data_IF_072187379176
#
_entry.id   IF_072187379176
#
_cell.length_a   1.000
_cell.length_b   1.000
_cell.length_c   1.000
_cell.angle_alpha   90.00
_cell.angle_beta   90.00
_cell.angle_gamma   90.00
#
_symmetry.space_group_name_H-M   'P 1'
#
loop_
_entity.id
_entity.type
_entity.pdbx_description
1 polymer ?
2 water ?
#
# COMPACT_ATOMS: atom_id res chain seq x y z
N UNK A 38 -14.30 -2.66 -25.57
CA UNK A 38 -13.07 -2.71 -24.79
C UNK A 38 -12.09 -1.63 -25.18
N UNK A 39 -12.61 -0.49 -25.64
CA UNK A 39 -11.78 0.65 -25.98
C UNK A 39 -11.31 1.41 -24.75
N UNK A 40 -12.00 1.27 -23.63
CA UNK A 40 -11.69 2.00 -22.41
C UNK A 40 -11.93 1.07 -21.23
N UNK A 41 -11.16 1.24 -20.15
CA UNK A 41 -11.29 0.35 -19.00
C UNK A 41 -12.61 0.67 -18.30
N UNK A 42 -13.36 -0.38 -17.94
CA UNK A 42 -14.69 -0.22 -17.38
C UNK A 42 -14.68 -0.65 -15.93
N UNK A 43 -15.23 0.20 -15.07
CA UNK A 43 -15.49 -0.21 -13.69
C UNK A 43 -16.61 -1.23 -13.68
N UNK A 44 -16.78 -1.89 -12.54
CA UNK A 44 -17.75 -2.99 -12.52
C UNK A 44 -19.18 -2.51 -12.65
N UNK A 45 -19.44 -1.22 -12.45
CA UNK A 45 -20.77 -0.66 -12.67
C UNK A 45 -20.94 -0.23 -14.12
N UNK A 46 -19.99 -0.59 -14.96
CA UNK A 46 -20.01 -0.24 -16.37
C UNK A 46 -19.53 1.14 -16.69
N UNK A 47 -19.28 1.98 -15.68
CA UNK A 47 -18.74 3.32 -15.92
C UNK A 47 -17.29 3.24 -16.35
N UNK A 48 -16.88 4.24 -17.10
CA UNK A 48 -15.53 4.29 -17.64
C UNK A 48 -14.57 4.76 -16.56
N UNK A 49 -13.41 4.13 -16.51
CA UNK A 49 -12.33 4.60 -15.65
C UNK A 49 -11.36 5.41 -16.49
N UNK A 50 -11.14 6.67 -16.13
CA UNK A 50 -10.26 7.53 -16.88
C UNK A 50 -9.04 7.80 -16.00
N UNK A 51 -7.90 7.19 -16.28
CA UNK A 51 -6.75 7.36 -15.40
C UNK A 51 -6.10 8.72 -15.57
N UNK A 52 -5.45 9.18 -14.50
CA UNK A 52 -4.59 10.33 -14.70
C UNK A 52 -3.36 9.97 -15.53
N UNK A 53 -2.78 11.00 -16.18
CA UNK A 53 -1.63 10.78 -17.05
C UNK A 53 -0.45 10.18 -16.30
N UNK A 54 -0.35 10.41 -14.99
CA UNK A 54 0.81 9.97 -14.22
C UNK A 54 0.61 8.64 -13.51
N UNK A 55 -0.52 7.97 -13.76
CA UNK A 55 -0.74 6.67 -13.15
C UNK A 55 0.17 5.63 -13.77
N UNK A 56 0.43 4.54 -13.05
CA UNK A 56 1.18 3.43 -13.63
C UNK A 56 0.39 2.80 -14.77
N UNK A 57 1.08 1.94 -15.50
CA UNK A 57 0.43 1.16 -16.54
C UNK A 57 -0.61 0.25 -15.89
N UNK A 58 -1.63 -0.09 -16.67
CA UNK A 58 -2.64 -1.05 -16.24
C UNK A 58 -3.06 -1.87 -17.43
N UNK A 59 -3.32 -3.13 -17.16
CA UNK A 59 -3.88 -4.03 -18.16
C UNK A 59 -4.51 -5.18 -17.40
N UNK A 60 -5.50 -5.78 -18.02
CA UNK A 60 -6.08 -7.01 -17.49
C UNK A 60 -5.41 -8.26 -18.07
N UNK A 61 -4.35 -8.13 -18.87
CA UNK A 61 -3.79 -9.29 -19.56
C UNK A 61 -3.49 -10.43 -18.60
N UNK A 62 -2.85 -10.12 -17.48
CA UNK A 62 -2.66 -11.04 -16.38
C UNK A 62 -3.01 -10.27 -15.13
N UNK A 63 -2.95 -10.93 -13.97
CA UNK A 63 -3.38 -10.27 -12.76
C UNK A 63 -2.57 -8.99 -12.57
N UNK A 64 -3.21 -7.84 -12.39
CA UNK A 64 -2.44 -6.60 -12.23
C UNK A 64 -1.76 -6.62 -10.87
N UNK A 65 -0.46 -6.34 -10.86
CA UNK A 65 0.35 -6.62 -9.68
C UNK A 65 0.99 -5.35 -9.18
N UNK A 66 1.10 -5.30 -7.87
CA UNK A 66 1.90 -4.32 -7.13
C UNK A 66 2.87 -5.09 -6.25
N UNK A 67 4.08 -4.58 -6.11
CA UNK A 67 5.08 -5.24 -5.29
C UNK A 67 5.57 -4.24 -4.26
N UNK A 68 5.92 -4.72 -3.08
CA UNK A 68 6.47 -3.84 -2.06
C UNK A 68 7.38 -4.66 -1.17
N UNK A 69 8.60 -4.16 -0.99
CA UNK A 69 9.64 -5.00 -0.40
C UNK A 69 10.77 -4.10 0.05
N UNK A 70 11.53 -4.60 1.01
CA UNK A 70 12.80 -3.98 1.31
C UNK A 70 13.60 -4.99 2.10
N UNK A 71 14.89 -4.68 2.22
CA UNK A 71 15.83 -5.50 2.98
C UNK A 71 16.81 -4.54 3.63
N UNK A 72 16.79 -4.47 4.95
CA UNK A 72 17.72 -3.60 5.64
C UNK A 72 19.15 -3.94 5.31
N UNK A 73 19.42 -5.20 5.03
CA UNK A 73 20.79 -5.69 4.96
C UNK A 73 21.43 -5.61 3.58
N UNK A 74 20.67 -5.31 2.54
CA UNK A 74 21.26 -5.41 1.22
C UNK A 74 20.36 -4.79 0.18
N UNK A 75 20.97 -4.38 -0.92
CA UNK A 75 20.24 -4.01 -2.11
C UNK A 75 19.86 -5.25 -2.92
N UNK A 76 18.94 -5.04 -3.86
CA UNK A 76 18.58 -6.11 -4.79
C UNK A 76 19.75 -6.45 -5.71
N UNK A 77 19.90 -7.73 -6.02
CA UNK A 77 20.79 -8.13 -7.11
C UNK A 77 20.15 -7.78 -8.46
N UNK A 78 20.95 -7.48 -9.47
CA UNK A 78 20.35 -7.21 -10.79
C UNK A 78 19.35 -8.26 -11.22
N UNK A 79 19.61 -9.53 -10.89
CA UNK A 79 18.70 -10.59 -11.30
C UNK A 79 17.37 -10.48 -10.59
N UNK A 80 17.40 -9.95 -9.37
CA UNK A 80 16.18 -9.78 -8.61
C UNK A 80 15.40 -8.58 -9.13
N UNK A 81 16.10 -7.51 -9.51
CA UNK A 81 15.45 -6.39 -10.15
C UNK A 81 14.77 -6.87 -11.43
N UNK A 82 15.47 -7.69 -12.20
CA UNK A 82 14.89 -8.22 -13.43
C UNK A 82 13.64 -9.03 -13.17
N UNK A 83 13.67 -9.90 -12.15
CA UNK A 83 12.53 -10.76 -11.84
C UNK A 83 11.30 -9.92 -11.50
N UNK A 84 11.48 -8.92 -10.65
CA UNK A 84 10.34 -8.13 -10.22
C UNK A 84 9.84 -7.26 -11.35
N UNK A 85 10.77 -6.66 -12.10
CA UNK A 85 10.43 -5.77 -13.19
C UNK A 85 9.59 -6.51 -14.21
N UNK A 86 9.87 -7.79 -14.41
CA UNK A 86 9.08 -8.59 -15.36
C UNK A 86 7.63 -8.68 -14.94
N UNK A 87 7.35 -8.60 -13.64
CA UNK A 87 6.06 -8.96 -13.08
C UNK A 87 5.22 -7.77 -12.64
N UNK A 88 5.75 -6.56 -12.70
CA UNK A 88 4.98 -5.41 -12.22
C UNK A 88 5.43 -4.14 -12.89
N UNK A 89 4.51 -3.19 -12.92
CA UNK A 89 4.77 -1.82 -13.35
C UNK A 89 4.67 -0.84 -12.20
N UNK A 90 4.50 -1.32 -10.98
CA UNK A 90 4.09 -0.47 -9.86
C UNK A 90 4.63 -1.11 -8.59
N UNK A 91 5.58 -0.46 -7.93
CA UNK A 91 6.07 -1.02 -6.69
C UNK A 91 6.48 0.06 -5.71
N UNK A 92 6.72 -0.37 -4.48
CA UNK A 92 7.17 0.52 -3.42
C UNK A 92 8.36 -0.11 -2.71
N UNK A 93 9.38 0.70 -2.45
CA UNK A 93 10.53 0.29 -1.63
C UNK A 93 10.23 0.57 -0.16
N UNK A 94 10.50 -0.40 0.69
CA UNK A 94 10.08 -0.34 2.09
C UNK A 94 11.01 0.52 2.95
N UNK A 95 10.62 0.62 4.22
CA UNK A 95 11.04 1.66 5.15
C UNK A 95 12.51 1.60 5.53
N UNK A 96 13.15 0.46 5.38
CA UNK A 96 14.52 0.34 5.85
C UNK A 96 15.46 -0.09 4.75
N UNK A 97 15.01 -0.06 3.50
CA UNK A 97 15.75 -0.75 2.47
C UNK A 97 17.16 -0.20 2.33
N UNK A 98 18.14 -1.11 2.33
CA UNK A 98 19.51 -0.74 2.09
C UNK A 98 20.12 0.08 3.19
N UNK A 99 19.47 0.17 4.35
CA UNK A 99 19.98 1.01 5.41
C UNK A 99 21.37 0.59 5.84
N UNK A 100 21.60 -0.71 5.98
CA UNK A 100 22.92 -1.14 6.43
C UNK A 100 23.98 -0.85 5.37
N UNK A 101 23.85 -1.32 4.12
CA UNK A 101 24.92 -1.06 3.14
C UNK A 101 25.09 0.39 2.75
N UNK A 102 24.02 1.17 2.69
CA UNK A 102 24.12 2.55 2.21
C UNK A 102 24.01 3.57 3.33
N UNK A 103 23.58 3.15 4.51
CA UNK A 103 23.54 4.02 5.67
C UNK A 103 22.21 4.72 5.91
N UNK A 104 21.31 4.74 4.94
CA UNK A 104 20.07 5.50 5.07
C UNK A 104 19.05 4.91 4.09
N UNK A 105 17.82 4.70 4.56
CA UNK A 105 16.85 3.97 3.74
C UNK A 105 16.43 4.74 2.49
N UNK A 106 16.56 6.05 2.50
CA UNK A 106 16.15 6.74 1.28
C UNK A 106 17.16 6.54 0.17
N UNK A 107 18.40 6.21 0.51
CA UNK A 107 19.36 5.87 -0.52
C UNK A 107 19.10 4.48 -1.07
N UNK A 108 18.59 3.57 -0.23
CA UNK A 108 18.11 2.30 -0.74
C UNK A 108 17.01 2.49 -1.76
N UNK A 109 16.06 3.37 -1.45
CA UNK A 109 15.00 3.66 -2.41
C UNK A 109 15.56 4.31 -3.66
N UNK A 110 16.48 5.25 -3.50
CA UNK A 110 17.05 5.89 -4.68
C UNK A 110 17.76 4.87 -5.56
N UNK A 111 18.51 3.96 -4.95
CA UNK A 111 19.22 2.95 -5.72
C UNK A 111 18.27 2.06 -6.49
N UNK A 112 17.26 1.50 -5.82
CA UNK A 112 16.37 0.58 -6.54
C UNK A 112 15.50 1.30 -7.57
N UNK A 113 15.05 2.52 -7.28
CA UNK A 113 14.29 3.26 -8.28
C UNK A 113 15.05 3.37 -9.58
N UNK A 114 16.34 3.70 -9.50
CA UNK A 114 17.17 3.83 -10.70
C UNK A 114 17.39 2.47 -11.35
N UNK A 115 17.63 1.44 -10.54
CA UNK A 115 17.83 0.09 -11.08
C UNK A 115 16.59 -0.35 -11.85
N UNK A 116 15.40 -0.15 -11.28
CA UNK A 116 14.19 -0.57 -11.97
C UNK A 116 13.93 0.25 -13.21
N UNK A 117 14.15 1.55 -13.12
CA UNK A 117 13.89 2.39 -14.27
C UNK A 117 14.90 2.17 -15.39
N UNK A 118 16.10 1.66 -15.10
CA UNK A 118 17.00 1.24 -16.17
C UNK A 118 16.34 0.20 -17.06
N UNK A 119 15.66 -0.76 -16.46
CA UNK A 119 14.92 -1.78 -17.20
C UNK A 119 13.63 -1.22 -17.80
N UNK A 120 12.69 -0.78 -16.94
CA UNK A 120 11.42 -0.23 -17.42
C UNK A 120 11.40 1.24 -17.08
N UNK A 121 11.74 2.13 -18.01
CA UNK A 121 11.76 3.55 -17.67
C UNK A 121 10.43 4.07 -17.18
N UNK A 122 9.33 3.39 -17.49
CA UNK A 122 8.01 3.84 -17.11
C UNK A 122 7.51 3.22 -15.80
N UNK A 123 8.29 2.30 -15.21
CA UNK A 123 7.92 1.70 -13.93
C UNK A 123 7.61 2.82 -12.94
N UNK A 124 6.61 2.63 -12.10
CA UNK A 124 6.35 3.58 -11.04
C UNK A 124 6.89 3.00 -9.74
N UNK A 125 7.74 3.78 -9.06
CA UNK A 125 8.39 3.37 -7.84
C UNK A 125 8.07 4.39 -6.76
N UNK A 126 7.43 3.93 -5.67
CA UNK A 126 7.06 4.81 -4.56
C UNK A 126 8.07 4.78 -3.43
N UNK A 127 8.27 5.95 -2.84
CA UNK A 127 9.03 6.13 -1.61
C UNK A 127 8.10 5.93 -0.43
N UNK A 128 8.56 5.18 0.54
CA UNK A 128 7.78 4.88 1.74
C UNK A 128 8.02 5.93 2.81
N UNK A 129 6.95 6.40 3.42
CA UNK A 129 7.17 7.14 4.68
C UNK A 129 5.98 6.94 5.60
N UNK A 130 6.28 6.70 6.87
CA UNK A 130 5.25 6.49 7.86
C UNK A 130 4.79 7.80 8.46
N UNK A 131 3.47 7.96 8.58
CA UNK A 131 2.91 9.20 9.08
C UNK A 131 2.85 9.24 10.57
N UNK A 132 3.09 8.09 11.20
CA UNK A 132 2.94 7.99 12.64
C UNK A 132 4.19 7.65 13.40
N UNK A 133 4.86 6.59 12.95
CA UNK A 133 6.07 6.17 13.61
C UNK A 133 7.30 6.81 13.00
N UNK A 134 8.10 7.47 13.84
CA UNK A 134 9.29 8.15 13.37
C UNK A 134 10.45 7.17 13.25
N UNK A 135 10.25 6.16 12.40
CA UNK A 135 11.30 5.19 12.15
C UNK A 135 12.59 5.92 11.78
N UNK A 136 13.72 5.64 12.47
CA UNK A 136 14.94 6.42 12.24
C UNK A 136 15.78 5.84 11.12
N UNK A 137 15.15 5.35 10.05
CA UNK A 137 15.90 4.61 9.04
C UNK A 137 16.38 5.46 7.90
N UNK A 138 15.74 6.58 7.65
CA UNK A 138 16.16 7.58 6.68
C UNK A 138 17.01 8.64 7.36
N UNK A 139 17.86 9.30 6.59
CA UNK A 139 18.55 10.45 7.14
C UNK A 139 17.57 11.46 7.69
N UNK A 140 16.39 11.59 7.07
CA UNK A 140 15.45 12.60 7.49
C UNK A 140 15.04 12.41 8.95
N UNK A 141 14.97 11.16 9.40
CA UNK A 141 14.50 10.81 10.72
C UNK A 141 15.64 10.43 11.69
N UNK A 142 16.87 10.77 11.34
CA UNK A 142 18.01 10.26 12.08
C UNK A 142 18.03 10.78 13.51
N UNK A 143 17.42 11.93 13.76
CA UNK A 143 17.42 12.51 15.10
C UNK A 143 16.43 11.84 16.04
N UNK A 144 15.53 11.02 15.51
CA UNK A 144 14.46 10.46 16.34
C UNK A 144 14.95 9.19 17.04
N UNK A 145 15.99 9.39 17.87
CA UNK A 145 16.54 8.33 18.70
C UNK A 145 16.63 8.82 20.13
N UNK A 146 16.60 7.86 21.04
CA UNK A 146 16.72 8.16 22.46
C UNK A 146 17.91 9.07 22.73
N UNK A 147 19.02 8.85 22.02
CA UNK A 147 20.27 9.56 22.31
C UNK A 147 20.46 10.86 21.54
N UNK A 148 19.66 11.13 20.50
CA UNK A 148 19.82 12.36 19.75
C UNK A 148 18.66 13.34 19.88
N UNK A 149 17.48 12.89 20.28
CA UNK A 149 16.30 13.72 20.06
C UNK A 149 16.37 15.00 20.89
N UNK A 150 16.88 14.91 22.12
CA UNK A 150 16.94 16.10 22.97
C UNK A 150 17.80 17.18 22.32
N UNK A 151 18.80 16.79 21.54
CA UNK A 151 19.65 17.73 20.81
C UNK A 151 18.94 18.39 19.64
N UNK A 152 17.70 17.99 19.34
CA UNK A 152 16.91 18.57 18.26
C UNK A 152 15.57 19.00 18.81
N UNK A 153 15.54 20.10 19.57
CA UNK A 153 14.30 20.45 20.30
C UNK A 153 13.12 20.74 19.39
N UNK A 154 13.34 21.34 18.21
CA UNK A 154 12.21 21.57 17.31
C UNK A 154 11.60 20.24 16.85
N UNK A 155 12.45 19.30 16.43
CA UNK A 155 11.94 18.00 16.01
C UNK A 155 11.28 17.30 17.17
N UNK A 156 11.88 17.40 18.36
CA UNK A 156 11.27 16.79 19.54
C UNK A 156 9.86 17.33 19.80
N UNK A 157 9.64 18.61 19.53
CA UNK A 157 8.36 19.22 19.80
C UNK A 157 7.27 18.71 18.87
N UNK A 158 7.64 18.01 17.80
CA UNK A 158 6.69 17.43 16.88
C UNK A 158 6.09 16.12 17.37
N UNK A 159 6.52 15.62 18.52
CA UNK A 159 6.22 14.26 18.91
C UNK A 159 5.21 14.24 20.03
N UNK A 160 4.40 13.18 20.02
CA UNK A 160 3.43 12.98 21.09
C UNK A 160 4.17 12.70 22.39
N UNK A 161 3.69 13.33 23.46
CA UNK A 161 4.16 13.07 24.81
C UNK A 161 3.15 12.17 25.49
N UNK A 162 3.66 11.13 26.16
CA UNK A 162 2.85 10.25 26.97
C UNK A 162 2.45 11.00 28.23
N UNK A 163 1.18 11.34 28.42
CA UNK A 163 0.82 12.06 29.66
C UNK A 163 1.16 11.26 30.92
N UNK A 164 1.27 9.94 30.82
CA UNK A 164 1.57 9.15 32.01
C UNK A 164 3.00 9.34 32.47
N UNK A 165 3.89 9.78 31.60
CA UNK A 165 5.29 9.98 31.94
C UNK A 165 5.78 11.39 31.78
N UNK A 166 5.05 12.24 31.04
CA UNK A 166 5.54 13.54 30.59
C UNK A 166 6.84 13.39 29.80
N UNK A 167 7.08 12.21 29.25
CA UNK A 167 8.19 11.97 28.34
C UNK A 167 7.60 11.50 27.02
N UNK A 168 8.46 11.42 26.01
CA UNK A 168 8.00 11.08 24.68
C UNK A 168 7.32 9.72 24.68
N UNK A 169 6.14 9.65 24.07
CA UNK A 169 5.54 8.35 23.79
C UNK A 169 6.41 7.58 22.81
N UNK A 170 6.40 6.25 22.93
CA UNK A 170 7.30 5.49 22.07
C UNK A 170 6.87 4.04 22.03
N UNK A 171 7.38 3.38 21.00
CA UNK A 171 7.16 1.96 20.84
C UNK A 171 8.58 1.44 20.66
N UNK A 172 9.15 0.82 21.69
CA UNK A 172 10.53 0.39 21.59
C UNK A 172 11.45 1.55 21.19
N UNK A 173 11.19 2.71 21.78
CA UNK A 173 12.02 3.91 21.60
C UNK A 173 11.87 4.53 20.21
N UNK A 174 10.84 4.14 19.47
CA UNK A 174 10.48 4.79 18.22
C UNK A 174 9.36 5.77 18.54
N UNK A 175 9.57 7.05 18.25
CA UNK A 175 8.65 8.08 18.67
C UNK A 175 7.50 8.25 17.70
N UNK A 176 6.52 9.05 18.13
CA UNK A 176 5.23 9.16 17.46
C UNK A 176 5.06 10.59 16.98
N UNK A 177 4.96 10.78 15.66
CA UNK A 177 4.60 12.09 15.14
C UNK A 177 3.22 12.48 15.64
N UNK A 178 3.05 13.77 15.91
CA UNK A 178 1.77 14.36 16.31
C UNK A 178 1.16 15.17 15.18
N UNK A 179 0.19 14.54 14.48
CA UNK A 179 -0.46 15.20 13.36
C UNK A 179 -1.29 16.39 13.78
N UNK A 180 -1.64 16.50 15.06
CA UNK A 180 -2.37 17.68 15.50
C UNK A 180 -1.47 18.90 15.57
N UNK A 181 -0.16 18.70 15.48
CA UNK A 181 0.80 19.80 15.58
C UNK A 181 1.00 20.36 14.19
N UNK A 182 0.53 21.58 13.90
CA UNK A 182 0.67 22.11 12.53
C UNK A 182 2.11 22.20 12.06
N UNK A 183 3.08 22.42 12.96
CA UNK A 183 4.48 22.49 12.54
C UNK A 183 4.99 21.11 12.12
N UNK A 184 4.45 20.06 12.74
CA UNK A 184 4.75 18.70 12.31
C UNK A 184 4.17 18.46 10.94
N UNK A 185 2.92 18.89 10.73
CA UNK A 185 2.29 18.64 9.44
C UNK A 185 3.12 19.26 8.34
N UNK A 186 3.66 20.46 8.60
CA UNK A 186 4.48 21.15 7.62
C UNK A 186 5.82 20.46 7.43
N UNK A 187 6.49 20.14 8.54
CA UNK A 187 7.79 19.49 8.46
C UNK A 187 7.70 18.15 7.74
N UNK A 188 6.75 17.34 8.19
CA UNK A 188 6.63 15.97 7.69
C UNK A 188 6.31 15.96 6.20
N UNK A 189 5.35 16.80 5.78
CA UNK A 189 4.98 16.83 4.38
C UNK A 189 6.14 17.34 3.52
N UNK A 190 6.89 18.33 4.00
CA UNK A 190 8.08 18.73 3.26
C UNK A 190 9.12 17.63 3.23
N UNK A 191 9.27 16.89 4.33
CA UNK A 191 10.28 15.85 4.39
C UNK A 191 9.97 14.74 3.41
N UNK A 192 8.72 14.31 3.39
CA UNK A 192 8.34 13.25 2.47
C UNK A 192 8.55 13.73 1.04
N UNK A 193 8.08 14.93 0.72
CA UNK A 193 8.35 15.45 -0.62
C UNK A 193 9.85 15.50 -0.92
N UNK A 194 10.67 15.89 0.06
CA UNK A 194 12.11 15.84 -0.13
C UNK A 194 12.59 14.42 -0.37
N UNK A 195 11.98 13.45 0.29
CA UNK A 195 12.42 12.07 0.07
C UNK A 195 12.02 11.58 -1.31
N UNK A 196 10.85 11.98 -1.79
CA UNK A 196 10.44 11.61 -3.14
C UNK A 196 11.40 12.24 -4.14
N UNK A 197 11.76 13.51 -3.93
CA UNK A 197 12.66 14.19 -4.88
C UNK A 197 14.05 13.60 -4.84
N UNK A 198 14.59 13.33 -3.65
CA UNK A 198 15.96 12.85 -3.55
C UNK A 198 16.08 11.43 -4.06
N UNK A 199 15.04 10.64 -3.92
CA UNK A 199 15.11 9.24 -4.31
C UNK A 199 14.79 9.05 -5.79
N UNK A 200 14.24 10.04 -6.46
CA UNK A 200 13.76 9.85 -7.82
C UNK A 200 12.56 8.96 -7.93
N UNK A 201 11.80 8.82 -6.86
CA UNK A 201 10.59 8.02 -6.89
C UNK A 201 9.43 8.83 -7.48
N UNK A 202 8.40 8.10 -7.90
CA UNK A 202 7.23 8.63 -8.60
C UNK A 202 6.11 9.00 -7.66
N UNK A 203 6.39 9.07 -6.38
CA UNK A 203 5.42 9.41 -5.40
C UNK A 203 5.74 8.70 -4.11
N UNK A 204 4.74 8.65 -3.24
CA UNK A 204 4.92 8.20 -1.89
C UNK A 204 3.84 7.23 -1.46
N UNK A 205 4.26 6.23 -0.70
CA UNK A 205 3.38 5.36 0.06
C UNK A 205 3.39 5.88 1.49
N UNK A 206 2.24 6.38 1.94
CA UNK A 206 2.11 6.87 3.31
C UNK A 206 1.45 5.82 4.16
N UNK A 207 2.18 5.37 5.16
CA UNK A 207 1.69 4.33 6.03
C UNK A 207 1.06 4.91 7.28
N UNK A 208 -0.05 4.31 7.69
CA UNK A 208 -0.75 4.77 8.87
C UNK A 208 -1.62 5.97 8.59
N UNK A 209 -2.84 5.92 9.04
CA UNK A 209 -3.76 7.03 8.89
C UNK A 209 -4.38 7.44 10.20
N UNK A 210 -4.06 6.74 11.27
CA UNK A 210 -4.74 6.95 12.54
C UNK A 210 -4.35 8.11 13.40
N UNK A 211 -3.20 8.68 13.13
CA UNK A 211 -2.71 9.74 13.99
C UNK A 211 -2.85 9.45 15.48
N UNK A 212 -2.67 8.22 15.86
CA UNK A 212 -2.81 7.81 17.26
C UNK A 212 -4.08 8.39 17.88
N UNK A 213 -5.19 8.31 17.18
CA UNK A 213 -6.42 8.93 17.72
C UNK A 213 -6.81 8.35 19.09
N UNK A 214 -6.53 7.06 19.33
CA UNK A 214 -6.89 6.43 20.61
C UNK A 214 -6.12 7.02 21.78
N UNK A 215 -5.02 7.73 21.51
CA UNK A 215 -4.27 8.43 22.55
C UNK A 215 -4.84 9.80 22.87
N UNK A 216 -5.77 10.28 22.08
CA UNK A 216 -6.40 11.57 22.29
C UNK A 216 -7.82 11.47 21.74
N UNK A 217 -8.59 10.54 22.31
CA UNK A 217 -9.81 10.09 21.63
C UNK A 217 -10.84 11.20 21.53
N UNK A 218 -10.83 12.13 22.49
CA UNK A 218 -11.73 13.27 22.42
C UNK A 218 -11.42 14.18 21.25
N UNK A 219 -10.25 14.03 20.63
CA UNK A 219 -9.86 14.83 19.48
C UNK A 219 -9.86 14.01 18.20
N UNK A 220 -10.54 12.86 18.19
CA UNK A 220 -10.47 11.96 17.03
C UNK A 220 -10.85 12.67 15.74
N UNK A 221 -11.91 13.47 15.77
CA UNK A 221 -12.32 14.14 14.54
C UNK A 221 -11.26 15.15 14.11
N UNK A 222 -10.66 15.86 15.05
CA UNK A 222 -9.57 16.76 14.70
C UNK A 222 -8.39 15.98 14.10
N UNK A 223 -8.08 14.81 14.65
CA UNK A 223 -7.00 13.99 14.11
C UNK A 223 -7.31 13.61 12.67
N UNK A 224 -8.52 13.13 12.40
CA UNK A 224 -8.88 12.82 11.02
C UNK A 224 -8.75 14.04 10.12
N UNK A 225 -9.21 15.21 10.60
CA UNK A 225 -9.09 16.42 9.80
C UNK A 225 -7.63 16.81 9.59
N UNK A 226 -6.81 16.74 10.65
CA UNK A 226 -5.40 17.06 10.53
C UNK A 226 -4.71 16.12 9.55
N UNK A 227 -5.04 14.85 9.56
CA UNK A 227 -4.41 13.92 8.65
C UNK A 227 -4.69 14.32 7.23
N UNK A 228 -5.92 14.76 6.97
CA UNK A 228 -6.23 15.21 5.63
C UNK A 228 -5.44 16.44 5.26
N UNK A 229 -5.30 17.37 6.20
CA UNK A 229 -4.48 18.54 5.94
C UNK A 229 -3.05 18.13 5.62
N UNK A 230 -2.50 17.21 6.38
CA UNK A 230 -1.10 16.84 6.13
C UNK A 230 -0.95 16.22 4.75
N UNK A 231 -1.87 15.35 4.37
CA UNK A 231 -1.78 14.74 3.05
C UNK A 231 -1.93 15.79 1.96
N UNK A 232 -2.85 16.74 2.12
CA UNK A 232 -3.00 17.77 1.10
C UNK A 232 -1.74 18.60 0.97
N UNK A 233 -1.07 18.87 2.09
CA UNK A 233 0.21 19.57 2.00
C UNK A 233 1.20 18.76 1.17
N UNK A 234 1.30 17.46 1.46
CA UNK A 234 2.26 16.61 0.77
C UNK A 234 1.94 16.55 -0.73
N UNK A 235 0.68 16.26 -1.04
CA UNK A 235 0.30 16.21 -2.45
C UNK A 235 0.74 17.46 -3.17
N UNK A 236 0.59 18.63 -2.53
CA UNK A 236 0.99 19.87 -3.19
C UNK A 236 2.50 19.98 -3.29
N UNK A 237 3.21 19.66 -2.21
CA UNK A 237 4.65 19.85 -2.17
C UNK A 237 5.39 18.91 -3.09
N UNK A 238 4.79 17.76 -3.43
CA UNK A 238 5.45 16.84 -4.35
C UNK A 238 5.44 17.35 -5.78
N UNK A 239 4.54 18.27 -6.09
CA UNK A 239 4.45 18.82 -7.42
C UNK A 239 3.70 17.88 -8.30
N UNK A 240 3.64 18.22 -9.58
CA UNK A 240 2.82 17.44 -10.50
C UNK A 240 3.32 16.03 -10.68
N UNK A 241 2.38 15.16 -11.07
CA UNK A 241 2.69 13.87 -11.64
C UNK A 241 3.30 12.91 -10.64
N UNK A 242 2.96 13.10 -9.36
CA UNK A 242 3.46 12.24 -8.29
C UNK A 242 2.29 11.52 -7.66
N UNK A 243 2.46 10.23 -7.42
CA UNK A 243 1.43 9.38 -6.87
C UNK A 243 1.46 9.43 -5.35
N UNK A 244 0.28 9.60 -4.76
CA UNK A 244 0.09 9.51 -3.31
C UNK A 244 -0.77 8.31 -3.01
N UNK A 245 -0.18 7.30 -2.40
CA UNK A 245 -0.87 6.09 -1.96
C UNK A 245 -0.95 6.11 -0.44
N UNK A 246 -2.16 6.06 0.10
CA UNK A 246 -2.36 5.99 1.53
C UNK A 246 -2.72 4.58 1.95
N UNK A 247 -2.04 4.09 2.98
CA UNK A 247 -2.32 2.76 3.43
C UNK A 247 -3.58 2.71 4.21
N UNK A 248 -4.44 1.76 3.86
CA UNK A 248 -5.71 1.56 4.55
C UNK A 248 -6.54 2.82 4.49
N UNK A 249 -6.46 3.54 3.36
CA UNK A 249 -7.18 4.81 3.28
C UNK A 249 -8.64 4.64 2.90
N UNK A 250 -9.12 3.38 2.82
CA UNK A 250 -10.54 3.11 2.71
C UNK A 250 -11.27 3.30 4.01
N UNK A 251 -10.55 3.29 5.14
CA UNK A 251 -11.18 3.31 6.44
C UNK A 251 -11.81 4.67 6.73
N UNK A 252 -12.89 4.66 7.48
CA UNK A 252 -13.55 5.91 7.80
C UNK A 252 -12.57 6.91 8.42
N UNK A 253 -11.61 6.41 9.21
CA UNK A 253 -10.66 7.30 9.89
C UNK A 253 -9.83 8.11 8.90
N UNK A 254 -9.79 7.69 7.64
CA UNK A 254 -9.00 8.38 6.62
C UNK A 254 -9.84 9.23 5.67
N UNK A 255 -11.13 9.41 5.96
CA UNK A 255 -12.02 10.09 5.01
C UNK A 255 -11.52 11.48 4.65
N UNK A 256 -10.86 12.20 5.56
CA UNK A 256 -10.39 13.52 5.19
C UNK A 256 -9.13 13.47 4.35
N UNK A 257 -8.38 12.37 4.43
CA UNK A 257 -7.17 12.18 3.64
C UNK A 257 -7.50 11.64 2.25
N UNK A 258 -8.51 10.79 2.16
CA UNK A 258 -8.81 10.06 0.94
C UNK A 258 -8.91 10.95 -0.29
N UNK A 259 -9.59 12.10 -0.24
CA UNK A 259 -9.76 12.90 -1.46
C UNK A 259 -8.47 13.24 -2.16
N UNK A 260 -7.39 13.57 -1.42
CA UNK A 260 -6.19 13.99 -2.12
C UNK A 260 -5.31 12.81 -2.49
N UNK A 261 -5.65 11.61 -2.04
CA UNK A 261 -4.89 10.42 -2.39
C UNK A 261 -5.17 10.03 -3.82
N UNK A 262 -4.16 9.47 -4.47
CA UNK A 262 -4.39 8.82 -5.77
C UNK A 262 -4.70 7.35 -5.63
N UNK A 263 -4.38 6.76 -4.49
CA UNK A 263 -4.44 5.33 -4.38
C UNK A 263 -4.65 5.00 -2.92
N UNK A 264 -5.21 3.84 -2.67
CA UNK A 264 -5.37 3.38 -1.29
C UNK A 264 -5.08 1.87 -1.26
N UNK A 265 -4.52 1.39 -0.14
CA UNK A 265 -4.17 -0.01 -0.01
C UNK A 265 -5.06 -0.67 1.04
N UNK A 266 -5.59 -1.83 0.69
CA UNK A 266 -6.24 -2.74 1.62
C UNK A 266 -5.16 -3.66 2.15
N UNK A 267 -4.68 -3.43 3.38
CA UNK A 267 -3.51 -4.14 3.88
C UNK A 267 -3.81 -5.54 4.42
N UNK A 268 -5.06 -5.83 4.77
CA UNK A 268 -5.43 -7.13 5.31
C UNK A 268 -4.43 -7.60 6.36
N UNK A 269 -4.17 -6.72 7.34
CA UNK A 269 -3.10 -6.98 8.29
C UNK A 269 -3.49 -7.91 9.43
N UNK A 270 -4.73 -8.37 9.52
CA UNK A 270 -5.06 -9.38 10.51
C UNK A 270 -6.24 -10.21 10.02
N UNK A 271 -6.66 -11.15 10.87
CA UNK A 271 -7.72 -12.09 10.48
C UNK A 271 -9.05 -11.39 10.29
N UNK A 272 -9.38 -10.44 11.17
CA UNK A 272 -10.67 -9.77 11.06
C UNK A 272 -10.83 -9.12 9.70
N UNK A 273 -9.75 -8.60 9.13
CA UNK A 273 -9.88 -7.91 7.87
C UNK A 273 -10.02 -8.86 6.71
N UNK A 274 -9.91 -10.17 6.95
CA UNK A 274 -10.14 -11.18 5.92
C UNK A 274 -11.44 -11.95 6.12
N UNK A 275 -12.29 -11.50 7.02
CA UNK A 275 -13.59 -12.09 7.20
C UNK A 275 -14.46 -11.89 5.96
N UNK A 276 -15.53 -12.70 5.87
CA UNK A 276 -16.44 -12.56 4.75
C UNK A 276 -17.08 -11.18 4.73
N UNK A 277 -17.38 -10.63 5.91
CA UNK A 277 -17.94 -9.29 5.97
C UNK A 277 -16.93 -8.25 5.50
N UNK A 278 -15.67 -8.40 5.90
CA UNK A 278 -14.64 -7.43 5.54
C UNK A 278 -14.33 -7.48 4.05
N UNK A 279 -14.33 -8.68 3.48
CA UNK A 279 -14.07 -8.84 2.05
C UNK A 279 -15.19 -8.21 1.22
N UNK A 280 -16.44 -8.36 1.65
CA UNK A 280 -17.53 -7.69 0.96
C UNK A 280 -17.37 -6.18 1.04
N UNK A 281 -17.01 -5.68 2.22
CA UNK A 281 -16.69 -4.27 2.36
C UNK A 281 -15.54 -3.88 1.43
N UNK A 282 -14.48 -4.69 1.39
CA UNK A 282 -13.40 -4.44 0.42
C UNK A 282 -13.96 -4.22 -0.98
N UNK A 283 -14.81 -5.15 -1.41
CA UNK A 283 -15.28 -5.07 -2.77
C UNK A 283 -16.13 -3.82 -2.96
N UNK A 284 -16.95 -3.48 -1.95
CA UNK A 284 -17.68 -2.23 -2.03
C UNK A 284 -16.72 -1.06 -2.14
N UNK A 285 -15.70 -1.05 -1.28
CA UNK A 285 -14.76 0.07 -1.25
C UNK A 285 -14.00 0.16 -2.58
N UNK A 286 -13.64 -0.99 -3.14
CA UNK A 286 -12.85 -0.99 -4.38
C UNK A 286 -13.64 -0.33 -5.51
N UNK A 287 -14.94 -0.61 -5.58
CA UNK A 287 -15.79 0.08 -6.54
C UNK A 287 -15.83 1.58 -6.23
N UNK A 288 -16.07 1.94 -4.98
CA UNK A 288 -16.09 3.37 -4.67
C UNK A 288 -14.78 4.03 -5.06
N UNK A 289 -13.64 3.37 -4.78
CA UNK A 289 -12.35 3.98 -5.11
C UNK A 289 -12.24 4.16 -6.61
N UNK A 290 -12.66 3.15 -7.36
CA UNK A 290 -12.53 3.22 -8.81
C UNK A 290 -13.46 4.28 -9.37
N UNK A 291 -14.66 4.40 -8.82
CA UNK A 291 -15.58 5.43 -9.27
C UNK A 291 -15.01 6.81 -9.00
N UNK A 292 -14.16 6.94 -7.99
CA UNK A 292 -13.50 8.21 -7.73
C UNK A 292 -12.30 8.45 -8.65
N UNK A 293 -12.02 7.54 -9.58
CA UNK A 293 -10.86 7.68 -10.44
C UNK A 293 -9.55 7.32 -9.77
N UNK A 294 -9.62 6.74 -8.59
CA UNK A 294 -8.44 6.40 -7.81
C UNK A 294 -8.11 4.93 -7.96
N UNK A 295 -6.90 4.59 -7.51
CA UNK A 295 -6.44 3.22 -7.56
C UNK A 295 -6.47 2.54 -6.21
N UNK A 296 -6.60 1.22 -6.24
CA UNK A 296 -6.59 0.42 -5.02
C UNK A 296 -5.48 -0.62 -5.15
N UNK A 297 -4.87 -0.94 -4.01
CA UNK A 297 -3.97 -2.07 -3.91
C UNK A 297 -4.63 -3.06 -2.95
N UNK A 298 -4.90 -4.27 -3.43
CA UNK A 298 -5.50 -5.30 -2.58
C UNK A 298 -4.36 -6.22 -2.13
N UNK A 299 -3.89 -6.00 -0.92
CA UNK A 299 -2.67 -6.66 -0.46
C UNK A 299 -2.99 -7.79 0.51
N UNK A 300 -2.32 -8.91 0.30
CA UNK A 300 -2.49 -10.09 1.11
C UNK A 300 -1.14 -10.53 1.65
N UNK A 301 -1.06 -10.66 2.96
CA UNK A 301 0.04 -11.34 3.59
C UNK A 301 -0.50 -12.59 4.25
N UNK A 302 -0.06 -13.76 3.79
CA UNK A 302 -0.61 -15.01 4.30
C UNK A 302 -0.13 -15.24 5.73
N UNK A 303 0.70 -14.34 6.26
CA UNK A 303 0.99 -14.38 7.69
C UNK A 303 -0.27 -14.21 8.51
N UNK A 304 -1.31 -13.61 7.93
CA UNK A 304 -2.60 -13.43 8.58
C UNK A 304 -3.61 -14.51 8.22
N UNK A 305 -3.18 -15.54 7.49
CA UNK A 305 -4.07 -16.64 7.15
C UNK A 305 -4.35 -17.49 8.39
N UNK A 306 -5.55 -18.07 8.50
CA UNK A 306 -5.82 -18.97 9.64
C UNK A 306 -4.79 -20.07 9.81
N UNK A 307 -4.45 -20.79 8.75
CA UNK A 307 -3.51 -21.92 8.81
C UNK A 307 -2.17 -21.52 9.46
N UNK A 320 5.61 -23.29 7.20
CA UNK A 320 6.55 -22.77 6.20
C UNK A 320 5.79 -21.94 5.18
N UNK A 321 6.11 -20.64 5.13
CA UNK A 321 5.26 -19.64 4.47
C UNK A 321 5.22 -19.76 2.95
N UNK A 322 6.34 -20.04 2.27
CA UNK A 322 6.25 -20.15 0.80
C UNK A 322 5.29 -21.25 0.35
N UNK A 323 5.34 -22.40 1.01
CA UNK A 323 4.43 -23.49 0.67
C UNK A 323 2.99 -23.06 0.89
N UNK A 324 2.70 -22.50 2.08
CA UNK A 324 1.35 -22.02 2.37
C UNK A 324 0.92 -20.94 1.37
N UNK A 325 1.78 -19.95 1.16
CA UNK A 325 1.45 -18.87 0.24
C UNK A 325 1.08 -19.42 -1.13
N UNK A 326 1.89 -20.35 -1.65
CA UNK A 326 1.61 -20.91 -2.97
C UNK A 326 0.28 -21.68 -2.98
N UNK A 327 -0.03 -22.37 -1.88
CA UNK A 327 -1.27 -23.13 -1.82
C UNK A 327 -2.49 -22.22 -1.73
N UNK A 328 -2.36 -21.09 -1.02
CA UNK A 328 -3.48 -20.19 -0.82
C UNK A 328 -3.59 -19.14 -1.93
N UNK A 329 -2.67 -19.14 -2.88
CA UNK A 329 -2.68 -18.11 -3.91
C UNK A 329 -4.01 -18.11 -4.65
N UNK A 330 -4.54 -19.28 -4.99
CA UNK A 330 -5.80 -19.31 -5.73
C UNK A 330 -6.93 -18.67 -4.94
N UNK A 331 -6.98 -18.91 -3.62
CA UNK A 331 -8.06 -18.34 -2.84
C UNK A 331 -7.96 -16.83 -2.73
N UNK A 332 -6.76 -16.33 -2.45
CA UNK A 332 -6.63 -14.89 -2.21
C UNK A 332 -6.69 -14.11 -3.51
N UNK A 333 -6.15 -14.68 -4.60
CA UNK A 333 -6.37 -14.09 -5.91
C UNK A 333 -7.85 -14.01 -6.21
N UNK A 334 -8.58 -15.09 -5.96
CA UNK A 334 -10.01 -15.06 -6.19
C UNK A 334 -10.67 -13.93 -5.43
N UNK A 335 -10.29 -13.74 -4.16
CA UNK A 335 -10.88 -12.67 -3.38
C UNK A 335 -10.63 -11.33 -4.05
N UNK A 336 -9.44 -11.14 -4.58
CA UNK A 336 -9.16 -9.89 -5.27
C UNK A 336 -9.99 -9.76 -6.56
N UNK A 337 -10.01 -10.81 -7.38
CA UNK A 337 -10.65 -10.75 -8.68
C UNK A 337 -12.14 -10.48 -8.55
N UNK A 338 -12.79 -10.98 -7.49
CA UNK A 338 -14.21 -10.69 -7.35
C UNK A 338 -14.47 -9.20 -7.36
N UNK A 339 -13.56 -8.44 -6.75
CA UNK A 339 -13.78 -7.04 -6.54
C UNK A 339 -12.92 -6.16 -7.40
N UNK A 340 -12.07 -6.76 -8.23
CA UNK A 340 -11.10 -6.00 -9.01
C UNK A 340 -11.74 -4.95 -9.91
N UNK A 341 -11.05 -3.82 -10.01
CA UNK A 341 -11.45 -2.69 -10.83
C UNK A 341 -10.28 -2.25 -11.69
N UNK A 342 -10.53 -1.46 -12.71
CA UNK A 342 -9.42 -0.84 -13.43
C UNK A 342 -8.51 -0.15 -12.43
N UNK A 343 -7.20 -0.30 -12.63
CA UNK A 343 -6.22 0.40 -11.83
C UNK A 343 -6.32 -0.01 -10.37
N UNK A 344 -6.73 -1.25 -10.16
CA UNK A 344 -6.54 -1.92 -8.89
C UNK A 344 -5.47 -3.00 -9.10
N UNK A 345 -4.71 -3.25 -8.07
CA UNK A 345 -3.54 -4.10 -8.18
C UNK A 345 -3.51 -5.03 -6.99
N UNK A 346 -3.04 -6.25 -7.22
CA UNK A 346 -2.90 -7.29 -6.21
C UNK A 346 -1.46 -7.27 -5.71
N UNK A 347 -1.29 -7.41 -4.40
CA UNK A 347 0.03 -7.67 -3.84
C UNK A 347 -0.05 -8.95 -3.03
N UNK A 348 0.97 -9.81 -3.18
CA UNK A 348 0.89 -11.13 -2.57
C UNK A 348 2.23 -11.55 -1.98
N UNK A 349 2.17 -12.16 -0.81
CA UNK A 349 3.34 -12.70 -0.13
C UNK A 349 2.98 -13.00 1.31
N UNK A 350 3.98 -12.97 2.17
CA UNK A 350 3.75 -13.21 3.60
C UNK A 350 4.45 -12.16 4.45
N UNK A 351 4.59 -10.95 3.93
CA UNK A 351 5.21 -9.89 4.68
C UNK A 351 5.78 -8.83 3.76
N UNK A 352 6.76 -8.11 4.29
CA UNK A 352 7.21 -6.86 3.71
C UNK A 352 8.70 -6.85 3.39
N UNK A 353 9.42 -7.94 3.63
CA UNK A 353 10.83 -8.00 3.32
C UNK A 353 10.99 -8.48 1.88
N UNK A 354 12.18 -8.28 1.34
CA UNK A 354 12.47 -8.81 0.02
C UNK A 354 12.21 -10.31 -0.02
N UNK A 355 12.45 -11.01 1.07
CA UNK A 355 12.32 -12.45 1.11
C UNK A 355 10.90 -12.92 1.41
N UNK A 356 9.92 -12.00 1.43
CA UNK A 356 8.56 -12.29 1.85
C UNK A 356 7.60 -12.54 0.67
N UNK A 357 8.12 -13.00 -0.45
CA UNK A 357 7.24 -13.40 -1.53
C UNK A 357 7.54 -12.74 -2.87
N UNK A 358 8.15 -11.56 -2.85
CA UNK A 358 8.34 -10.82 -4.09
C UNK A 358 9.15 -11.61 -5.11
N UNK A 359 10.04 -12.49 -4.65
CA UNK A 359 10.95 -13.21 -5.52
C UNK A 359 10.50 -14.64 -5.78
N UNK A 360 9.28 -14.99 -5.40
CA UNK A 360 8.71 -16.30 -5.64
C UNK A 360 7.76 -16.20 -6.82
N UNK A 361 7.59 -17.32 -7.52
CA UNK A 361 6.64 -17.40 -8.61
C UNK A 361 5.36 -18.02 -8.06
N UNK A 362 4.28 -17.28 -8.14
CA UNK A 362 2.94 -17.81 -7.88
C UNK A 362 2.30 -17.94 -9.25
N UNK A 363 2.20 -19.14 -9.82
CA UNK A 363 1.87 -19.21 -11.25
C UNK A 363 0.52 -18.64 -11.59
N UNK A 364 -0.40 -18.65 -10.63
CA UNK A 364 -1.72 -18.08 -10.87
C UNK A 364 -1.61 -16.65 -11.35
N UNK A 365 -0.65 -15.90 -10.81
CA UNK A 365 -0.51 -14.48 -11.11
C UNK A 365 -0.03 -14.21 -12.51
N UNK A 366 0.50 -15.21 -13.20
CA UNK A 366 1.01 -15.06 -14.55
C UNK A 366 0.07 -15.61 -15.62
N UNK A 367 -1.04 -16.22 -15.22
CA UNK A 367 -1.96 -16.77 -16.19
C UNK A 367 -2.82 -15.69 -16.81
N UNK A 368 -3.18 -15.91 -18.06
CA UNK A 368 -4.03 -14.96 -18.75
C UNK A 368 -5.35 -14.79 -18.01
N UNK A 369 -5.74 -13.53 -17.86
CA UNK A 369 -6.96 -13.17 -17.14
C UNK A 369 -7.96 -12.50 -18.06
N UNK A 370 -7.56 -11.38 -18.64
CA UNK A 370 -8.38 -10.63 -19.55
C UNK A 370 -9.42 -9.80 -18.84
N UNK A 371 -10.10 -8.95 -19.58
CA UNK A 371 -11.05 -8.02 -18.97
C UNK A 371 -12.19 -8.77 -18.32
N UNK A 372 -12.73 -8.24 -17.22
CA UNK A 372 -13.95 -8.83 -16.66
C UNK A 372 -15.11 -8.68 -17.63
N UNK A 373 -15.95 -9.70 -17.67
CA UNK A 373 -17.14 -9.65 -18.51
C UNK A 373 -18.27 -8.96 -17.82
N UNK A 374 -18.18 -8.82 -16.50
CA UNK A 374 -19.12 -8.00 -15.76
C UNK A 374 -18.74 -8.07 -14.30
N UNK A 375 -19.55 -7.40 -13.51
CA UNK A 375 -19.44 -7.44 -12.07
C UNK A 375 -19.61 -8.88 -11.56
N UNK A 376 -19.16 -9.10 -10.33
CA UNK A 376 -19.38 -10.38 -9.68
C UNK A 376 -20.87 -10.62 -9.47
N UNK A 377 -21.21 -11.89 -9.32
CA UNK A 377 -22.56 -12.28 -8.97
C UNK A 377 -22.46 -12.92 -7.59
N UNK A 378 -23.27 -12.42 -6.65
CA UNK A 378 -23.46 -13.04 -5.35
C UNK A 378 -24.49 -14.15 -5.53
N UNK A 379 -24.04 -15.41 -5.54
CA UNK A 379 -24.88 -16.48 -6.05
C UNK A 379 -26.19 -16.60 -5.28
N UNK A 380 -26.22 -16.26 -3.97
CA UNK A 380 -27.47 -16.09 -3.29
C UNK A 380 -27.46 -14.81 -2.45
N UNK A 381 -28.63 -14.18 -2.25
CA UNK A 381 -28.64 -12.81 -1.74
C UNK A 381 -27.99 -12.64 -0.38
N UNK A 382 -28.07 -13.65 0.47
CA UNK A 382 -27.49 -13.61 1.81
C UNK A 382 -26.40 -14.65 1.99
N UNK A 383 -25.99 -15.33 0.92
CA UNK A 383 -24.93 -16.30 1.00
C UNK A 383 -23.58 -15.66 0.80
N UNK A 384 -22.53 -16.46 0.88
CA UNK A 384 -21.16 -15.95 0.81
C UNK A 384 -20.40 -16.61 -0.32
N UNK A 385 -21.12 -17.04 -1.34
CA UNK A 385 -20.51 -17.52 -2.57
C UNK A 385 -20.60 -16.39 -3.58
N UNK A 386 -19.49 -16.15 -4.25
CA UNK A 386 -19.39 -15.10 -5.25
C UNK A 386 -18.67 -15.66 -6.46
N UNK A 387 -19.13 -15.27 -7.63
CA UNK A 387 -18.50 -15.66 -8.87
C UNK A 387 -18.28 -14.44 -9.74
N UNK A 388 -17.29 -14.54 -10.61
CA UNK A 388 -17.08 -13.50 -11.60
C UNK A 388 -16.37 -14.08 -12.82
N UNK A 389 -16.74 -13.55 -13.97
CA UNK A 389 -16.18 -14.01 -15.25
C UNK A 389 -15.25 -12.97 -15.84
N UNK A 390 -14.07 -13.41 -16.23
CA UNK A 390 -13.11 -12.67 -17.04
C UNK A 390 -12.95 -13.35 -18.39
N UNK A 391 -12.32 -12.66 -19.31
CA UNK A 391 -12.26 -13.22 -20.65
C UNK A 391 -11.60 -14.60 -20.66
N UNK A 392 -10.60 -14.81 -19.79
CA UNK A 392 -9.83 -16.04 -19.80
C UNK A 392 -9.91 -16.81 -18.51
N UNK A 393 -10.88 -16.49 -17.64
CA UNK A 393 -10.95 -17.17 -16.35
C UNK A 393 -12.33 -17.01 -15.73
N UNK A 394 -12.71 -18.01 -14.97
CA UNK A 394 -13.96 -18.01 -14.24
C UNK A 394 -13.60 -18.14 -12.77
N UNK A 395 -14.12 -17.26 -11.95
CA UNK A 395 -13.75 -17.18 -10.55
C UNK A 395 -14.91 -17.63 -9.69
N UNK A 396 -14.62 -18.47 -8.72
CA UNK A 396 -15.60 -18.85 -7.72
C UNK A 396 -14.93 -18.79 -6.37
N UNK A 397 -15.62 -18.21 -5.40
CA UNK A 397 -15.08 -18.18 -4.05
C UNK A 397 -16.22 -18.22 -3.07
N UNK A 398 -15.99 -18.94 -1.97
CA UNK A 398 -16.86 -18.90 -0.80
C UNK A 398 -16.06 -18.33 0.35
N UNK A 399 -16.37 -17.10 0.73
CA UNK A 399 -15.60 -16.38 1.71
C UNK A 399 -16.02 -16.74 3.13
N UNK A 400 -17.14 -17.46 3.27
CA UNK A 400 -17.49 -18.02 4.56
C UNK A 400 -16.60 -19.22 4.89
N UNK A 401 -16.42 -20.13 3.93
CA UNK A 401 -15.63 -21.33 4.13
C UNK A 401 -14.16 -21.19 3.78
N UNK A 402 -13.77 -20.15 3.02
CA UNK A 402 -12.38 -20.00 2.66
C UNK A 402 -11.91 -20.89 1.52
N UNK A 403 -12.80 -21.24 0.61
CA UNK A 403 -12.45 -22.07 -0.53
C UNK A 403 -12.67 -21.27 -1.79
N UNK A 404 -11.90 -21.58 -2.82
CA UNK A 404 -12.07 -20.94 -4.09
C UNK A 404 -11.56 -21.84 -5.20
N UNK A 405 -11.96 -21.49 -6.41
CA UNK A 405 -11.54 -22.17 -7.62
C UNK A 405 -11.60 -21.13 -8.73
N UNK A 406 -10.46 -20.90 -9.36
CA UNK A 406 -10.36 -20.14 -10.58
C UNK A 406 -10.14 -21.13 -11.71
N UNK A 407 -11.03 -21.13 -12.68
CA UNK A 407 -10.89 -21.98 -13.85
C UNK A 407 -10.28 -21.14 -14.98
N UNK A 408 -9.01 -21.38 -15.25
CA UNK A 408 -8.29 -20.69 -16.31
C UNK A 408 -8.64 -21.30 -17.66
N UNK A 409 -9.27 -20.51 -18.51
CA UNK A 409 -9.59 -20.91 -19.87
C UNK A 409 -8.45 -20.51 -20.81
#
# INVERSE_FOLDING_TARGET
>A
MGSSHHHHHHSSGLVPRGSHMASMTGGQQMGRGSEFLGQHYLNSDGSRFVPKDFYPKFSWDTTPMYYMFGDTTRLLEPEEVEFIAERTDFLCIEKSHGRTPLGAAELGAKHEAAAFKKIKPDMKVLFYFNSAYAWPFTSYNQAFTRNKIDEHPKLKSFLIVDPKTAELAHRRNVFFFDVLNPELREWWSTTVAKGVAESGCDGAFIDQMHGFAWLRADKSEDVQKAMGEMMALLKRKMGPDKILLGNNANQDIAKDAFPVMDASMFEHYNEKLLSKESLLQDWDDMLRIAQAGKMSIFRIGVESDPRASQDQGRRGSRRDQPVLAKERAEYYLACYLIGAQPYSYFQYGWGWTLSSGSLHEFPELRKALGPPKGAYDRTTPDGWEFTREFEHASVWVNTETGNAKITWR
#
